data_IF_077705405845
#
_entry.id   IF_077705405845
#
_cell.length_a   1.000
_cell.length_b   1.000
_cell.length_c   1.000
_cell.angle_alpha   90.00
_cell.angle_beta   90.00
_cell.angle_gamma   90.00
#
_symmetry.space_group_name_H-M   'P 1'
#
loop_
_entity.id
_entity.type
_entity.pdbx_description
1 polymer ?
#
# COMPACT_ATOMS: atom_id res chain seq x y z
N UNK A 1 -1.98 2.91 18.67
CA UNK A 1 -1.77 2.48 17.42
C UNK A 1 -3.44 3.57 16.71
N UNK A 2 -2.38 4.24 15.66
CA UNK A 2 -3.66 5.26 15.05
C UNK A 2 -4.88 4.37 14.79
N UNK A 3 -6.10 5.02 14.94
CA UNK A 3 -7.21 4.73 14.80
C UNK A 3 -7.33 5.07 13.00
N UNK A 4 -7.57 3.85 12.08
CA UNK A 4 -7.64 3.87 11.18
C UNK A 4 -8.97 3.80 9.79
N UNK A 5 -9.62 2.55 11.20
CA UNK A 5 -11.17 2.31 10.11
C UNK A 5 -12.05 3.51 10.32
N UNK A 6 -12.52 3.50 9.06
CA UNK A 6 -13.50 4.26 8.30
C UNK A 6 -12.86 5.80 8.13
N UNK A 7 -11.71 6.12 8.75
CA UNK A 7 -10.99 7.28 8.49
C UNK A 7 -10.96 7.38 6.90
N UNK A 8 -11.49 8.84 6.59
CA UNK A 8 -11.22 9.36 4.99
C UNK A 8 -9.59 9.79 4.83
N UNK A 9 -9.45 9.87 3.61
CA UNK A 9 -7.55 10.21 3.48
C UNK A 9 -7.60 11.96 3.83
N UNK A 10 -8.82 12.60 4.02
CA UNK A 10 -8.91 13.98 4.54
C UNK A 10 -8.64 14.11 6.13
N UNK A 11 -8.40 12.73 6.80
CA UNK A 11 -8.48 12.57 8.42
C UNK A 11 -6.92 12.12 8.37
N UNK A 12 -6.48 11.09 7.55
CA UNK A 12 -5.09 10.73 7.86
C UNK A 12 -4.75 11.80 7.28
N UNK A 13 -4.32 12.61 6.41
CA UNK A 13 -3.45 13.72 6.35
C UNK A 13 -3.85 14.89 7.26
N UNK A 14 -4.74 15.28 7.93
CA UNK A 14 -4.78 15.83 9.44
C UNK A 14 -4.15 15.44 10.41
N UNK A 15 -4.28 14.08 10.45
CA UNK A 15 -3.55 13.52 11.58
C UNK A 15 -1.44 13.37 11.48
N UNK A 16 -1.46 13.31 10.11
CA UNK A 16 -0.41 13.37 10.03
C UNK A 16 0.45 14.75 9.94
N UNK A 17 -0.15 15.73 9.46
CA UNK A 17 0.18 17.25 9.46
C UNK A 17 0.48 18.13 10.99
N UNK A 18 -0.69 17.26 11.75
CA UNK A 18 -0.62 17.80 12.99
C UNK A 18 0.71 17.18 13.67
N UNK A 19 0.87 15.58 13.38
CA UNK A 19 1.86 14.84 14.28
C UNK A 19 1.24 13.95 15.13
N UNK A 20 -0.01 13.67 14.70
CA UNK A 20 -0.80 12.76 15.60
C UNK A 20 -0.91 11.57 14.75
N UNK A 21 -0.37 11.08 14.28
CA UNK A 21 0.27 9.98 13.50
C UNK A 21 1.49 10.15 12.52
N UNK A 22 2.46 9.17 12.11
CA UNK A 22 3.28 9.01 11.09
C UNK A 22 2.72 8.52 10.03
N UNK A 23 3.37 8.22 9.30
CA UNK A 23 3.38 7.41 7.65
C UNK A 23 3.48 5.70 8.17
N UNK A 24 4.32 5.85 8.70
CA UNK A 24 5.45 4.00 9.34
C UNK A 24 4.10 4.12 10.54
N UNK A 25 3.38 4.39 11.60
CA UNK A 25 2.18 3.86 12.36
C UNK A 25 0.84 3.69 11.50
N UNK A 26 0.74 4.39 10.58
CA UNK A 26 -0.83 4.33 9.33
C UNK A 26 -0.21 3.00 8.93
N UNK A 27 1.05 2.50 8.13
CA UNK A 27 1.45 1.30 7.69
C UNK A 27 1.34 0.53 8.27
N UNK A 28 1.76 0.26 9.89
CA UNK A 28 1.99 -0.34 10.52
C UNK A 28 0.60 -0.98 11.20
N UNK A 29 -0.32 0.09 11.41
CA UNK A 29 -1.51 -0.32 11.84
C UNK A 29 -2.56 -0.60 10.60
N UNK A 30 -2.32 -0.40 9.35
CA UNK A 30 -3.29 -1.21 8.60
C UNK A 30 -2.54 -3.15 8.26
N UNK A 31 -1.11 -3.09 8.34
CA UNK A 31 -0.47 -4.35 8.43
C UNK A 31 -0.67 -5.19 9.22
N UNK A 32 -1.42 -4.80 10.34
CA UNK A 32 -1.70 -5.30 11.73
C UNK A 32 -3.20 -5.87 11.25
N UNK A 33 -4.05 -5.44 10.94
CA UNK A 33 -5.12 -5.39 10.22
C UNK A 33 -4.81 -6.73 9.17
N UNK A 34 -4.31 -6.60 8.54
CA UNK A 34 -4.27 -7.40 7.05
C UNK A 34 -3.49 -8.83 8.02
N UNK A 35 -2.90 -9.04 8.84
CA UNK A 35 -2.72 -10.02 9.69
C UNK A 35 -3.73 -10.67 10.38
N UNK A 36 -4.33 -9.97 11.36
CA UNK A 36 -5.32 -10.02 11.98
C UNK A 36 -6.82 -10.64 11.49
N UNK A 37 -7.15 -9.94 10.16
CA UNK A 37 -8.29 -10.53 9.37
C UNK A 37 -8.25 -11.05 7.77
N UNK A 38 -7.28 -10.62 7.34
CA UNK A 38 -7.03 -11.26 6.11
C UNK A 38 -5.36 -12.70 5.80
N UNK A 39 -5.02 -12.53 6.72
CA UNK A 39 -3.86 -13.79 6.99
C UNK A 39 -3.89 -14.93 7.68
N UNK A 40 -5.53 -14.00 9.05
CA UNK A 40 -5.34 -14.99 10.23
C UNK A 40 -7.11 -14.86 10.66
N UNK A 41 -7.32 -15.06 11.81
CA UNK A 41 -8.87 -14.61 11.85
C UNK A 41 -10.01 -15.83 11.12
N UNK A 42 -10.71 -14.57 10.42
CA UNK A 42 -11.50 -14.95 9.21
C UNK A 42 -10.98 -15.10 8.14
N UNK A 43 -9.33 -14.68 7.70
CA UNK A 43 -9.01 -15.69 6.69
C UNK A 43 -9.48 -14.75 5.36
N UNK A 44 -9.85 -13.05 5.00
CA UNK A 44 -10.68 -12.87 4.07
C UNK A 44 -9.56 -13.33 2.51
N UNK A 45 -8.17 -13.63 2.65
CA UNK A 45 -7.25 -13.62 1.72
C UNK A 45 -7.60 -13.12 0.56
N UNK A 46 -7.27 -11.48 0.58
CA UNK A 46 -7.75 -10.32 -0.38
C UNK A 46 -6.24 -9.56 -0.13
N UNK A 47 -5.04 -9.46 0.68
CA UNK A 47 -4.29 -9.45 -0.31
C UNK A 47 -3.32 -10.72 -0.63
N UNK A 48 -2.46 -10.57 -1.35
CA UNK A 48 -2.47 -12.17 -1.61
C UNK A 48 -0.40 -11.85 -2.45
N UNK A 49 -0.13 -10.52 -2.42
CA UNK A 49 1.12 -10.39 -2.83
C UNK A 49 1.79 -9.19 -1.55
N UNK A 50 2.60 -9.04 -0.16
CA UNK A 50 2.82 -8.27 0.33
C UNK A 50 3.84 -7.06 -0.33
N UNK A 51 4.28 -6.14 -0.15
CA UNK A 51 4.94 -4.65 -0.79
C UNK A 51 6.16 -5.08 0.63
N UNK A 52 6.92 -5.59 0.65
CA UNK A 52 8.23 -5.67 1.66
C UNK A 52 8.69 -4.30 2.04
N UNK A 53 8.61 -2.98 1.28
CA UNK A 53 9.38 -1.89 1.30
C UNK A 53 8.22 -0.97 1.98
N UNK A 54 7.18 -1.60 1.94
CA UNK A 54 5.98 -0.19 2.54
C UNK A 54 6.46 0.43 3.63
N UNK A 55 7.35 -0.36 4.78
CA UNK A 55 7.40 0.51 5.78
C UNK A 55 8.87 1.41 5.57
N UNK A 56 9.17 1.07 4.33
CA UNK A 56 10.77 1.88 3.91
C UNK A 56 10.69 3.17 3.21
N UNK A 57 9.19 2.85 2.72
CA UNK A 57 8.71 4.08 1.84
C UNK A 57 7.90 5.18 3.23
N UNK A 58 7.15 4.57 4.36
CA UNK A 58 6.76 4.90 4.94
C UNK A 58 7.22 6.43 6.11
N UNK A 59 8.81 5.21 6.13
CA UNK A 59 10.15 6.17 6.85
C UNK A 59 10.52 7.52 6.12
N UNK A 60 10.58 7.03 4.12
CA UNK A 60 10.85 8.24 3.68
C UNK A 60 10.00 9.37 3.37
N UNK A 61 8.81 9.19 3.68
CA UNK A 61 7.61 10.04 3.95
C UNK A 61 7.57 10.80 4.69
N UNK A 62 7.85 10.28 6.51
CA UNK A 62 8.07 10.67 7.26
C UNK A 62 9.39 11.81 7.59
N UNK A 63 10.23 11.71 7.02
CA UNK A 63 11.58 12.45 6.77
C UNK A 63 11.46 13.37 5.58
N UNK A 64 10.46 13.30 4.80
CA UNK A 64 10.31 14.50 4.38
C UNK A 64 8.72 15.73 4.05
N UNK A 65 8.70 15.11 5.46
CA UNK A 65 7.24 15.45 6.62
C UNK A 65 8.26 16.60 7.46
N UNK A 66 9.20 15.78 8.16
CA UNK A 66 9.79 16.28 9.07
C UNK A 66 10.46 17.66 8.75
N UNK A 67 11.08 17.45 7.26
CA UNK A 67 11.60 18.86 6.81
C UNK A 67 10.72 19.73 5.87
N UNK A 68 9.89 19.30 5.69
CA UNK A 68 8.46 20.47 5.26
C UNK A 68 8.72 20.59 3.78
N UNK A 69 8.73 19.09 3.05
CA UNK A 69 8.95 19.25 1.41
C UNK A 69 7.87 17.81 0.92
N UNK A 70 6.94 17.87 2.02
CA UNK A 70 6.04 16.94 1.11
C UNK A 70 5.62 16.24 -0.22
N UNK A 71 5.62 15.52 -1.11
CA UNK A 71 5.92 15.13 -2.25
C UNK A 71 3.77 15.90 -2.92
N UNK A 72 2.96 15.40 -1.83
CA UNK A 72 1.80 16.19 -2.29
C UNK A 72 0.56 15.68 -1.47
N UNK A 73 -0.80 15.77 -1.82
CA UNK A 73 -2.02 15.13 -0.74
C UNK A 73 -1.64 13.97 -0.45
N UNK A 74 -1.42 13.00 -1.08
CA UNK A 74 -0.74 11.53 -0.92
C UNK A 74 -0.12 10.73 -0.14
N UNK A 75 1.30 12.13 0.00
CA UNK A 75 2.45 11.71 0.51
C UNK A 75 2.30 11.31 2.23
N UNK A 76 2.75 9.85 2.44
CA UNK A 76 2.19 8.79 3.79
C UNK A 76 0.93 8.75 3.16
N UNK A 77 0.34 8.46 2.38
CA UNK A 77 -0.90 7.36 2.22
C UNK A 77 -0.99 6.21 1.95
N UNK A 78 -1.29 5.04 2.80
CA UNK A 78 -1.02 3.92 2.34
C UNK A 78 -1.97 3.40 1.29
N UNK A 79 -2.03 2.34 0.32
CA UNK A 79 -3.03 2.09 -0.28
C UNK A 79 -2.58 0.49 -1.26
N UNK A 80 -3.42 -0.20 -1.49
CA UNK A 80 -3.66 -1.56 -2.44
C UNK A 80 -3.76 -1.18 -3.61
N UNK A 81 -3.05 -2.02 -4.26
CA UNK A 81 -3.28 -2.33 -5.85
C UNK A 81 -4.30 -3.50 -6.13
N UNK A 82 -4.80 -4.09 -7.00
CA UNK A 82 -5.29 -5.23 -7.59
C UNK A 82 -4.17 -5.87 -8.75
N UNK A 83 -3.46 -7.29 -8.44
CA UNK A 83 -2.67 -7.80 -9.01
C UNK A 83 -2.42 -7.81 -10.42
N UNK A 84 -3.27 -7.40 -11.27
CA UNK A 84 -3.11 -6.93 -12.47
C UNK A 84 -2.56 -5.62 -12.99
N UNK A 85 -1.95 -5.28 -11.35
CA UNK A 85 -1.20 -3.82 -11.61
C UNK A 85 0.30 -4.34 -11.76
N UNK A 86 1.27 -3.76 -12.16
CA UNK A 86 2.59 -3.93 -12.84
C UNK A 86 2.83 -2.82 -11.31
N UNK A 87 3.53 -3.46 -10.20
CA UNK A 87 4.32 -2.45 -8.80
C UNK A 87 6.19 -3.23 -9.42
N UNK A 88 6.68 -2.36 -9.39
CA UNK A 88 8.25 -2.88 -9.51
C UNK A 88 8.45 -3.75 -8.51
N UNK A 89 8.94 -4.97 -9.06
CA UNK A 89 9.60 -5.69 -7.80
C UNK A 89 8.76 -6.67 -7.00
N UNK A 90 7.51 -6.46 -7.49
CA UNK A 90 6.77 -7.52 -6.82
C UNK A 90 5.93 -8.42 -7.91
N UNK A 91 5.43 -9.84 -7.52
CA UNK A 91 5.07 -10.61 -8.64
C UNK A 91 3.74 -9.99 -9.17
N UNK A 92 3.59 -10.07 -10.45
CA UNK A 92 2.52 -9.70 -11.73
C UNK A 92 1.15 -10.89 -11.82
N UNK A 93 0.99 -11.53 -11.36
CA UNK A 93 0.05 -12.55 -11.78
C UNK A 93 -0.53 -13.29 -12.48
N UNK A 94 -1.66 -11.55 -12.01
CA UNK A 94 -3.14 -11.56 -12.57
C UNK A 94 -3.69 -12.80 -12.10
N UNK A 95 -3.77 -13.25 -11.07
CA UNK A 95 -4.09 -14.42 -10.67
C UNK A 95 -4.14 -15.91 -11.33
N UNK A 96 -3.36 -15.69 -12.04
CA UNK A 96 -3.47 -17.09 -12.55
C UNK A 96 -1.69 -17.86 -12.34
N UNK A 97 -1.60 -19.00 -12.00
CA UNK A 97 -0.59 -20.00 -12.00
C UNK A 97 0.04 -19.82 -13.00
N UNK A 98 0.16 -19.68 -14.01
CA UNK A 98 1.26 -19.76 -15.23
C UNK A 98 2.15 -18.47 -14.90
N UNK A 99 1.57 -17.19 -14.12
CA UNK A 99 2.17 -15.81 -13.99
C UNK A 99 2.84 -15.78 -12.76
N UNK A 100 2.56 -16.95 -11.79
CA UNK A 100 2.75 -16.73 -10.29
C UNK A 100 4.35 -16.33 -9.71
N UNK A 101 5.48 -16.68 -10.74
CA UNK A 101 6.71 -16.34 -10.77
C UNK A 101 7.40 -15.13 -11.61
N UNK A 102 6.11 -14.36 -12.26
CA UNK A 102 6.82 -13.19 -13.57
C UNK A 102 6.90 -11.55 -12.16
N UNK A 103 7.97 -11.80 -12.44
CA UNK A 103 8.05 -10.10 -11.21
C UNK A 103 7.70 -9.19 -12.49
N UNK A 104 7.08 -7.46 -11.84
CA UNK A 104 7.48 -6.96 -12.79
C UNK A 104 8.54 -6.09 -13.03
N UNK A 105 9.02 -5.70 -13.87
CA UNK A 105 10.46 -4.52 -14.18
C UNK A 105 10.24 -3.11 -13.69
N UNK A 106 8.85 -3.06 -13.81
CA UNK A 106 8.61 -1.42 -13.96
C UNK A 106 7.10 -1.15 -13.38
N UNK A 107 7.01 -0.14 -13.18
CA UNK A 107 5.87 0.33 -12.38
C UNK A 107 4.46 0.67 -13.87
N UNK A 108 3.17 0.27 -13.43
CA UNK A 108 2.13 0.70 -14.47
C UNK A 108 2.14 2.51 -14.14
N UNK A 109 1.25 2.76 -14.76
CA UNK A 109 1.42 4.53 -14.84
C UNK A 109 0.97 5.20 -13.71
N UNK A 110 -0.27 4.17 -13.60
CA UNK A 110 -0.81 4.51 -12.49
C UNK A 110 -0.20 4.51 -11.05
N UNK A 111 0.71 3.28 -10.93
CA UNK A 111 1.44 3.01 -9.42
C UNK A 111 2.56 4.09 -9.77
N UNK A 112 3.00 4.59 -10.64
CA UNK A 112 4.09 5.38 -11.04
C UNK A 112 3.56 7.36 -10.47
N UNK A 113 2.65 7.43 -10.97
CA UNK A 113 1.96 8.11 -10.71
C UNK A 113 1.74 8.53 -8.81
N UNK A 114 0.95 7.71 -8.12
CA UNK A 114 0.71 7.49 -7.04
C UNK A 114 2.04 7.39 -6.18
N UNK A 115 3.23 6.44 -6.57
CA UNK A 115 4.40 6.93 -6.25
C UNK A 115 5.27 7.62 -6.24
N UNK A 116 5.45 8.75 -7.26
CA UNK A 116 5.59 9.92 -7.09
C UNK A 116 4.90 10.96 -6.12
N UNK A 117 3.76 10.82 -6.22
CA UNK A 117 3.08 11.69 -4.98
C UNK A 117 3.47 11.42 -3.58
N UNK A 118 4.19 10.24 -3.54
CA UNK A 118 4.64 9.85 -1.96
C UNK A 118 3.68 8.33 -1.47
N UNK A 119 2.50 8.45 -2.36
CA UNK A 119 1.35 7.35 -1.74
C UNK A 119 2.48 5.57 -1.66
N UNK A 120 1.97 5.18 -0.74
CA UNK A 120 2.35 3.72 -0.27
C UNK A 120 1.92 3.12 -0.71
N UNK A 121 2.39 1.75 -1.06
CA UNK A 121 1.59 0.79 -1.95
C UNK A 121 1.84 -0.29 -0.91
N UNK A 122 1.19 -0.66 -0.08
CA UNK A 122 0.73 -1.53 0.92
C UNK A 122 1.34 -3.44 0.37
N UNK A 123 0.50 -4.15 -0.84
CA UNK A 123 0.34 -5.26 -1.41
C UNK A 123 -0.62 -4.70 -2.37
N UNK A 124 -0.38 -5.71 -3.09
CA UNK A 124 -1.72 -6.15 -4.31
C UNK A 124 -2.65 -7.16 -3.82
N UNK A 125 -3.62 -6.81 -4.34
CA UNK A 125 -5.27 -7.76 -4.09
C UNK A 125 -5.69 -8.71 -4.99
N UNK A 126 -5.74 -9.93 -4.43
CA UNK A 126 -6.48 -10.76 -5.16
C UNK A 126 -8.14 -10.79 -5.89
N UNK A 127 -7.66 -11.91 -7.16
CA UNK A 127 -8.43 -11.66 -8.21
C UNK A 127 -8.61 -12.97 -8.94
N UNK A 128 -9.16 -13.25 -9.84
CA UNK A 128 -9.69 -14.66 -10.45
C UNK A 128 -8.35 -14.65 -11.43
N UNK A 129 -8.11 -15.67 -12.13
CA UNK A 129 -7.13 -15.73 -12.97
C UNK A 129 -7.23 -14.60 -14.63
N UNK A 130 -6.58 -13.56 -15.03
CA UNK A 130 -6.75 -12.85 -15.97
C UNK A 130 -8.17 -12.27 -16.02
N UNK A 131 -8.96 -11.77 -14.61
CA UNK A 131 -9.47 -10.63 -14.49
C UNK A 131 -10.91 -11.99 -15.31
N UNK A 132 -11.14 -12.88 -15.19
CA UNK A 132 -12.39 -13.15 -15.62
C UNK A 132 -13.15 -13.36 -14.85
N UNK A 133 -14.50 -13.54 -15.09
CA UNK A 133 -15.99 -13.25 -14.49
C UNK A 133 -16.26 -14.66 -14.03
#
# INVERSE_FOLDING_TARGET
>A
MAEVAEASIAELRRMLRSGETTAVELVDAYLARIDAYDSAGPRLNAVVVRNPEARVEACASDERRSRGVTLGPLDGIPYTAKDSYLARGLTAAAGSPAFERLVAQRDSFAIERLRAGGAILLGLTNMPPMATI
#
